data_IF_403455411326
#
_entry.id   IF_403455411326
#
_cell.length_a   1.000
_cell.length_b   1.000
_cell.length_c   1.000
_cell.angle_alpha   90.00
_cell.angle_beta   90.00
_cell.angle_gamma   90.00
#
_symmetry.space_group_name_H-M   'P 1'
#
loop_
_entity.id
_entity.type
_entity.pdbx_description
1 polymer ?
#
# COMPACT_ATOMS: atom_id res chain seq x y z
N UNK A 1 18.06 -13.00 -11.27
CA UNK A 1 16.62 -12.82 -11.24
C UNK A 1 16.18 -13.76 -10.22
N UNK A 2 15.64 -13.30 -8.83
CA UNK A 2 15.13 -13.90 -8.35
C UNK A 2 13.76 -14.73 -8.63
N UNK A 3 13.20 -15.30 -7.58
CA UNK A 3 12.31 -16.60 -8.13
C UNK A 3 10.55 -15.43 -7.81
N UNK A 4 10.53 -14.22 -7.23
CA UNK A 4 9.70 -13.26 -7.23
C UNK A 4 9.49 -12.93 -9.07
N UNK A 5 10.27 -12.02 -9.14
CA UNK A 5 10.59 -11.67 -10.68
C UNK A 5 10.77 -12.87 -11.98
N UNK A 6 11.10 -13.92 -11.37
CA UNK A 6 10.60 -15.25 -12.55
C UNK A 6 8.99 -15.68 -11.83
N UNK A 7 8.50 -15.40 -11.06
CA UNK A 7 6.98 -15.84 -11.08
C UNK A 7 6.43 -14.74 -11.94
N UNK A 8 6.45 -13.38 -11.52
CA UNK A 8 5.93 -12.34 -12.25
C UNK A 8 6.05 -12.65 -13.78
N UNK A 9 6.95 -12.84 -13.91
CA UNK A 9 7.54 -12.93 -16.31
C UNK A 9 6.82 -14.20 -16.66
N UNK A 10 6.46 -15.44 -15.84
CA UNK A 10 5.76 -16.33 -16.06
C UNK A 10 4.26 -16.22 -16.11
N UNK A 11 3.86 -15.64 -15.24
CA UNK A 11 2.32 -15.06 -15.31
C UNK A 11 2.22 -13.68 -16.31
N UNK A 12 2.84 -13.12 -17.10
CA UNK A 12 3.15 -12.37 -17.93
C UNK A 12 3.03 -10.73 -17.46
N UNK A 13 3.42 -11.05 -16.16
CA UNK A 13 3.43 -9.13 -15.49
C UNK A 13 4.81 -8.79 -15.75
N UNK A 14 4.29 -7.52 -16.11
CA UNK A 14 5.65 -6.24 -15.95
C UNK A 14 5.72 -5.43 -14.44
N UNK A 15 7.09 -5.37 -14.45
CA UNK A 15 6.95 -4.34 -13.52
C UNK A 15 7.86 -3.36 -13.78
N UNK A 16 7.31 -2.00 -13.66
CA UNK A 16 8.41 -0.57 -13.34
C UNK A 16 8.37 -0.06 -12.05
N UNK A 17 9.72 -0.49 -10.97
CA UNK A 17 10.14 -0.27 -9.71
C UNK A 17 11.08 0.80 -9.78
N UNK A 18 10.56 1.84 -9.94
CA UNK A 18 12.21 3.13 -10.03
C UNK A 18 12.40 4.07 -8.61
N UNK A 19 11.30 3.65 -8.31
CA UNK A 19 11.56 4.62 -6.71
C UNK A 19 12.74 4.58 -5.87
N UNK A 20 13.56 5.52 -5.30
CA UNK A 20 14.34 5.80 -4.38
C UNK A 20 14.55 4.32 -3.29
N UNK A 21 15.42 3.63 -2.59
CA UNK A 21 15.18 2.98 -1.78
C UNK A 21 15.58 3.87 -0.19
N UNK A 22 14.57 4.20 0.57
CA UNK A 22 14.37 5.14 1.56
C UNK A 22 14.61 4.15 2.42
N UNK A 23 15.45 4.60 3.38
CA UNK A 23 14.88 3.85 4.39
C UNK A 23 13.57 3.96 5.39
N UNK A 24 12.58 4.92 5.06
CA UNK A 24 12.03 5.06 5.53
C UNK A 24 10.80 5.56 4.58
N UNK A 25 9.39 4.60 4.28
CA UNK A 25 8.19 5.17 3.18
C UNK A 25 7.32 4.81 3.41
N UNK A 26 5.93 5.68 2.66
CA UNK A 26 4.52 4.40 2.45
C UNK A 26 4.62 4.35 1.12
N UNK A 27 4.10 2.96 0.61
CA UNK A 27 3.34 2.91 -0.63
C UNK A 27 2.04 2.80 -0.74
N UNK A 28 1.54 3.98 -1.20
CA UNK A 28 -0.02 3.71 -1.57
C UNK A 28 -0.32 2.76 -2.60
N UNK A 29 -1.41 1.95 -2.27
CA UNK A 29 -0.97 1.14 -3.73
C UNK A 29 -2.76 1.35 -3.69
N UNK A 30 -3.11 1.55 -5.05
CA UNK A 30 -4.48 1.11 -5.70
C UNK A 30 -4.49 0.82 -7.25
N UNK A 31 -5.45 0.36 -7.89
CA UNK A 31 -6.49 -0.07 -7.72
C UNK A 31 -7.16 -1.21 -6.02
N UNK A 32 -7.32 -1.82 -5.51
CA UNK A 32 -7.34 -2.61 -4.77
C UNK A 32 -9.09 -3.44 -4.25
N UNK A 33 -9.00 -4.54 -5.47
CA UNK A 33 -10.33 -5.09 -5.39
C UNK A 33 -10.30 -6.49 -5.36
N UNK A 34 -9.51 -7.23 -5.26
CA UNK A 34 -8.89 -8.35 -5.13
C UNK A 34 -7.90 -8.52 -3.57
N UNK A 35 -7.68 -10.13 -3.32
CA UNK A 35 -6.77 -10.76 -2.80
C UNK A 35 -5.08 -10.78 -3.70
N UNK A 36 -5.50 -11.11 -4.88
CA UNK A 36 -4.51 -11.10 -5.83
C UNK A 36 -4.07 -9.74 -5.83
N UNK A 37 -3.98 -8.85 -5.51
CA UNK A 37 -3.55 -7.40 -5.51
C UNK A 37 -2.55 -7.27 -4.46
N UNK A 38 -2.62 -8.08 -3.39
CA UNK A 38 -1.53 -8.38 -2.07
C UNK A 38 -0.36 -9.03 -2.50
N UNK A 39 -0.56 -10.14 -3.37
CA UNK A 39 -0.02 -11.38 -3.89
C UNK A 39 0.98 -10.74 -4.80
N UNK A 40 0.43 -10.15 -5.87
CA UNK A 40 1.09 -9.42 -6.71
C UNK A 40 1.85 -8.21 -6.22
N UNK A 41 1.45 -7.59 -5.41
CA UNK A 41 2.47 -6.37 -4.21
C UNK A 41 3.84 -7.20 -3.89
N UNK A 42 3.19 -8.51 -2.73
CA UNK A 42 4.42 -9.25 -2.08
C UNK A 42 5.28 -9.63 -3.46
N UNK A 43 5.14 -10.16 -4.61
CA UNK A 43 6.04 -10.68 -5.37
C UNK A 43 6.68 -9.25 -6.56
N UNK A 44 6.27 -8.06 -6.50
CA UNK A 44 6.83 -6.84 -7.22
C UNK A 44 8.00 -6.11 -6.08
N UNK A 45 7.85 -6.50 -4.84
CA UNK A 45 8.28 -6.12 -3.87
C UNK A 45 9.77 -6.43 -3.41
N UNK A 46 9.29 -7.89 -3.59
CA UNK A 46 10.56 -8.87 -3.57
C UNK A 46 11.34 -8.88 -5.11
N UNK A 47 10.89 -8.99 -5.69
CA UNK A 47 11.33 -8.85 -7.09
C UNK A 47 12.92 -7.88 -7.13
N UNK A 48 12.53 -6.52 -6.07
CA UNK A 48 13.04 -5.89 -6.43
C UNK A 48 14.68 -5.60 -4.78
N UNK A 49 14.06 -7.15 -4.85
CA UNK A 49 15.03 -7.23 -2.82
C UNK A 49 14.37 -6.42 -1.70
N UNK A 50 13.69 -5.42 -2.19
CA UNK A 50 13.07 -5.03 -0.62
C UNK A 50 12.26 -5.66 0.03
N UNK A 51 11.49 -5.22 0.77
CA UNK A 51 10.21 -5.61 2.02
C UNK A 51 9.36 -4.29 2.23
N UNK A 52 8.22 -4.55 2.46
CA UNK A 52 7.19 -3.54 3.10
C UNK A 52 6.22 -4.45 4.21
N UNK A 53 6.38 -3.74 5.33
CA UNK A 53 5.24 -4.34 5.87
C UNK A 53 3.52 -3.37 5.17
N UNK A 54 2.71 -4.51 5.83
CA UNK A 54 1.20 -4.50 5.41
C UNK A 54 0.34 -4.00 6.50
N UNK A 55 -0.84 -3.28 6.40
CA UNK A 55 -1.85 -3.48 7.59
C UNK A 55 -2.70 -4.52 7.30
N UNK A 56 -2.70 -5.11 8.65
CA UNK A 56 -4.08 -6.21 8.76
C UNK A 56 -4.73 -6.12 10.19
N UNK A 57 -5.79 -6.52 9.94
CA UNK A 57 -7.08 -6.81 11.22
C UNK A 57 -6.40 -7.46 12.28
N UNK A 58 -6.47 -6.99 13.34
CA UNK A 58 -5.59 -7.82 14.56
C UNK A 58 -5.92 -9.18 14.69
N UNK A 59 -7.65 -9.35 14.40
CA UNK A 59 -8.27 -10.90 14.21
C UNK A 59 -8.12 -11.38 13.59
N UNK A 60 -6.43 -11.60 12.83
CA UNK A 60 -5.94 -12.85 11.53
C UNK A 60 -4.78 -12.73 12.67
N UNK A 61 -4.33 -12.36 13.87
CA UNK A 61 -3.02 -12.67 14.09
C UNK A 61 -3.64 -13.31 15.40
N UNK A 62 -3.96 -14.62 14.93
CA UNK A 62 -4.20 -16.11 16.09
C UNK A 62 -2.92 -16.87 16.10
N UNK A 63 -2.86 -18.00 16.91
CA UNK A 63 -1.61 -18.95 16.23
C UNK A 63 -2.51 -19.91 15.58
N UNK A 64 -1.54 -20.56 14.61
CA UNK A 64 -0.08 -20.01 13.74
C UNK A 64 -0.09 -19.03 13.19
N UNK A 65 -0.79 -18.59 12.48
CA UNK A 65 -1.26 -18.21 11.45
C UNK A 65 -0.72 -16.30 11.85
N UNK A 66 -0.97 -15.91 13.14
CA UNK A 66 -0.12 -14.65 13.40
C UNK A 66 1.22 -14.68 13.27
N UNK A 67 1.87 -16.07 13.49
CA UNK A 67 3.76 -15.90 13.26
C UNK A 67 3.78 -15.55 12.21
N UNK A 68 3.07 -16.23 11.10
CA UNK A 68 3.25 -16.68 9.82
C UNK A 68 2.82 -14.98 8.90
N UNK A 69 2.29 -13.98 9.43
CA UNK A 69 1.48 -13.11 8.97
C UNK A 69 2.55 -11.91 9.45
N UNK A 70 3.56 -11.78 10.46
CA UNK A 70 4.12 -11.15 11.59
C UNK A 70 5.79 -11.38 10.56
N UNK A 71 5.73 -12.68 10.27
CA UNK A 71 7.20 -12.73 9.49
C UNK A 71 7.26 -12.29 8.28
N UNK A 72 6.02 -11.98 7.60
CA UNK A 72 5.93 -11.68 6.34
C UNK A 72 5.85 -9.88 5.68
N UNK A 73 5.89 -9.40 7.18
CA UNK A 73 5.62 -8.02 7.44
C UNK A 73 4.39 -7.58 7.84
N UNK A 74 2.99 -8.17 8.40
CA UNK A 74 2.10 -7.95 8.36
C UNK A 74 1.94 -7.14 9.92
N UNK A 75 1.74 -5.89 9.82
CA UNK A 75 1.42 -5.39 11.14
C UNK A 75 0.12 -5.50 11.73
N UNK A 76 -0.14 -5.50 13.24
CA UNK A 76 -1.64 -5.79 13.20
C UNK A 76 -1.89 -4.49 13.97
N UNK A 77 -3.39 -3.71 13.58
CA UNK A 77 -4.68 -2.80 13.63
C UNK A 77 -5.36 -3.66 14.27
N UNK A 78 -5.97 -2.60 15.43
CA UNK A 78 -7.57 -2.67 16.08
C UNK A 78 -8.20 -1.49 15.71
N UNK A 79 -9.36 -1.89 14.81
CA UNK A 79 -10.04 -1.04 14.08
C UNK A 79 -11.38 -1.15 15.07
N UNK A 80 -11.50 0.46 15.55
CA UNK A 80 -12.17 0.65 17.30
C UNK A 80 -11.65 1.67 17.74
N UNK A 81 -12.57 2.33 18.50
CA UNK A 81 -12.48 3.78 19.59
C UNK A 81 -11.90 3.12 20.64
N UNK A 82 -11.29 2.46 21.03
CA UNK A 82 -10.41 1.73 22.59
C UNK A 82 -9.09 1.56 21.95
N UNK A 83 -8.53 2.05 21.22
CA UNK A 83 -7.06 2.12 21.71
C UNK A 83 -6.53 3.51 20.46
N UNK A 84 -5.76 4.00 20.73
CA UNK A 84 -5.13 5.62 20.33
C UNK A 84 -5.53 5.63 18.89
N UNK A 85 -5.35 6.55 17.86
CA UNK A 85 -5.45 7.05 16.96
C UNK A 85 -4.55 5.74 16.30
N UNK A 86 -4.63 5.23 14.72
CA UNK A 86 -3.72 3.88 14.40
C UNK A 86 -2.97 4.89 13.85
N UNK A 87 -3.05 6.24 13.54
CA UNK A 87 -1.99 7.29 13.02
C UNK A 87 -0.88 7.11 14.52
N UNK A 88 -1.09 7.15 15.36
CA UNK A 88 -0.05 7.38 16.49
C UNK A 88 1.00 6.18 17.10
N UNK A 89 -0.07 4.81 16.59
CA UNK A 89 0.50 4.12 16.72
C UNK A 89 1.16 3.45 15.79
N UNK A 90 1.27 3.76 14.40
CA UNK A 90 2.21 3.99 13.76
C UNK A 90 3.20 4.86 13.65
N UNK A 91 3.09 6.34 13.84
CA UNK A 91 4.05 7.03 14.14
C UNK A 91 4.94 6.92 15.62
N UNK A 92 4.37 5.62 16.50
CA UNK A 92 5.43 5.24 17.58
C UNK A 92 6.11 4.18 16.98
N UNK A 93 5.62 3.18 16.30
CA UNK A 93 6.39 2.10 15.25
C UNK A 93 7.62 2.77 14.50
N UNK A 94 7.17 3.55 13.85
CA UNK A 94 7.81 4.33 12.42
C UNK A 94 9.30 4.82 13.64
N UNK A 95 9.24 5.27 14.75
CA UNK A 95 10.03 5.91 15.46
C UNK A 95 10.67 5.47 16.42
N UNK A 96 10.72 4.04 16.43
CA UNK A 96 11.25 3.03 17.12
C UNK A 96 11.99 2.28 16.25
N UNK A 97 11.72 1.93 14.63
CA UNK A 97 12.78 1.38 14.09
C UNK A 97 13.81 2.15 13.16
N UNK A 98 15.28 1.81 12.48
CA UNK A 98 15.43 2.47 11.63
C UNK A 98 15.13 2.34 9.89
N UNK A 99 14.47 1.52 9.69
CA UNK A 99 14.02 1.40 8.60
C UNK A 99 12.29 0.88 8.74
N UNK A 100 11.81 1.14 8.11
CA UNK A 100 10.42 0.65 7.65
C UNK A 100 9.76 1.04 6.43
N UNK A 101 9.30 0.70 5.54
CA UNK A 101 8.44 0.77 4.49
C UNK A 101 7.03 -0.20 4.72
N UNK A 102 5.75 0.76 4.28
CA UNK A 102 4.89 0.50 4.42
C UNK A 102 3.84 0.93 3.78
N UNK A 103 3.18 -0.36 2.81
CA UNK A 103 2.22 -0.66 1.87
C UNK A 103 0.85 -0.41 2.47
N UNK A 104 0.46 0.39 1.95
CA UNK A 104 -1.20 0.58 2.58
C UNK A 104 -2.50 0.80 1.35
N UNK A 105 -3.23 0.71 1.11
CA UNK A 105 -4.50 0.72 0.62
C UNK A 105 -5.30 1.81 1.03
N UNK A 106 -5.87 3.00 0.47
CA UNK A 106 -6.23 4.13 1.08
C UNK A 106 -7.78 3.96 0.75
N UNK A 107 -8.46 2.51 0.08
CA UNK A 107 -9.76 2.38 -0.20
C UNK A 107 -10.03 1.39 1.00
N UNK A 108 -9.12 0.71 1.60
CA UNK A 108 -8.84 -0.08 3.05
C UNK A 108 -10.04 -1.28 2.87
N UNK A 109 -10.63 -1.52 1.91
CA UNK A 109 -11.81 -2.63 1.52
C UNK A 109 -11.64 -2.90 -0.16
N UNK A 110 -12.11 -4.14 -0.45
CA UNK A 110 -11.83 -4.51 -2.01
C UNK A 110 -13.38 -4.23 -2.52
N UNK A 111 -14.24 -3.41 -1.74
CA UNK A 111 -15.74 -3.02 -2.27
C UNK A 111 -15.59 -1.68 -2.60
N UNK A 112 -16.30 -1.23 -3.67
CA UNK A 112 -16.37 -0.05 -4.35
C UNK A 112 -16.53 0.86 -3.49
N UNK A 113 -15.48 1.99 -3.11
CA UNK A 113 -16.42 2.83 -1.79
C UNK A 113 -15.30 4.29 -2.81
N UNK A 114 -15.84 5.41 -2.22
CA UNK A 114 -15.85 6.84 -3.01
C UNK A 114 -14.99 7.41 -1.79
N UNK A 115 -15.01 7.21 -1.11
CA UNK A 115 -14.33 7.88 0.37
C UNK A 115 -13.04 7.00 0.80
N UNK A 116 -11.76 7.68 0.51
CA UNK A 116 -10.46 6.70 0.81
C UNK A 116 -10.21 7.21 2.13
N UNK A 117 -9.85 6.47 2.90
CA UNK A 117 -9.04 6.91 4.12
C UNK A 117 -7.55 7.82 4.14
N UNK A 118 -7.87 9.01 4.86
CA UNK A 118 -6.40 9.89 5.02
C UNK A 118 -5.67 9.50 5.99
N UNK A 119 -5.60 8.52 6.54
CA UNK A 119 -4.68 8.57 8.13
C UNK A 119 -3.35 8.15 7.36
N UNK A 120 -3.18 7.47 6.06
CA UNK A 120 -1.82 7.61 5.47
C UNK A 120 -1.28 8.94 5.68
N UNK A 121 -2.09 10.05 4.56
CA UNK A 121 -1.31 11.51 4.38
C UNK A 121 -1.05 12.30 6.22
N UNK A 122 -2.19 11.95 7.10
CA UNK A 122 -1.20 12.55 8.45
C UNK A 122 -0.38 11.64 8.84
N UNK A 123 -0.08 10.80 8.82
CA UNK A 123 1.09 9.75 9.06
C UNK A 123 2.39 10.75 8.37
N UNK A 124 2.25 10.77 6.73
CA UNK A 124 3.67 11.57 6.38
C UNK A 124 3.71 12.41 6.66
N UNK A 125 2.51 13.36 6.85
CA UNK A 125 2.46 14.63 7.63
C UNK A 125 3.15 14.56 8.76
N UNK A 126 3.27 13.90 9.77
CA UNK A 126 3.67 13.95 10.98
C UNK A 126 4.99 13.04 11.06
N UNK A 127 5.56 12.15 10.19
CA UNK A 127 6.83 11.89 10.17
C UNK A 127 7.83 12.49 9.18
N UNK A 128 7.00 13.04 7.82
CA UNK A 128 7.93 13.52 6.90
C UNK A 128 8.38 12.58 5.75
N UNK A 129 7.55 11.18 5.64
CA UNK A 129 8.10 10.15 5.05
C UNK A 129 7.78 10.57 3.42
N UNK A 130 8.05 10.06 2.30
CA UNK A 130 7.60 10.40 1.63
C UNK A 130 6.54 9.12 1.03
N UNK A 131 5.69 9.69 -0.04
CA UNK A 131 4.57 8.27 -0.06
C UNK A 131 4.62 7.97 -1.92
N UNK A 132 5.20 7.11 -2.03
CA UNK A 132 5.45 6.61 -3.33
C UNK A 132 3.73 5.99 -3.47
N UNK A 133 3.66 6.18 -4.91
CA UNK A 133 2.18 5.51 -5.33
C UNK A 133 2.74 4.45 -6.22
N UNK A 134 1.54 3.12 -5.76
CA UNK A 134 2.03 1.67 -6.62
C UNK A 134 0.67 1.72 -7.23
N UNK A 135 1.38 1.26 -8.33
CA UNK A 135 -0.57 0.71 -9.03
C UNK A 135 -0.80 -0.94 -9.88
N UNK A 136 -1.37 -1.79 -9.80
CA UNK A 136 -1.50 -3.04 -10.30
C UNK A 136 -2.82 -2.65 -11.53
N UNK A 137 -1.81 -2.61 -12.48
CA UNK A 137 -3.11 -2.61 -13.72
C UNK A 137 -3.20 -4.14 -14.57
N UNK A 138 -4.50 -4.93 -14.09
CA UNK A 138 -5.00 -5.81 -14.49
C UNK A 138 -4.64 -6.16 -16.57
N UNK A 139 -5.38 -5.00 -16.86
CA UNK A 139 -5.37 -5.05 -18.55
C UNK A 139 -4.11 -5.14 -19.06
N UNK A 140 -3.39 -4.43 -18.54
CA UNK A 140 -1.70 -4.27 -19.58
C UNK A 140 -0.73 -5.48 -18.74
N UNK A 141 -1.16 -6.00 -17.17
CA UNK A 141 -0.58 -6.88 -16.26
C UNK A 141 0.79 -6.00 -15.95
N UNK A 142 0.34 -5.16 -15.81
CA UNK A 142 1.81 -3.89 -15.13
C UNK A 142 1.76 -3.53 -13.64
N UNK A 143 2.36 -3.61 -13.19
CA UNK A 143 2.77 -2.79 -12.06
C UNK A 143 3.67 -2.13 -12.19
N UNK A 144 3.05 -0.85 -11.55
CA UNK A 144 4.03 0.99 -11.64
C UNK A 144 4.24 1.12 -10.05
N UNK A 145 5.23 1.30 -9.88
CA UNK A 145 5.27 2.06 -8.71
C UNK A 145 7.11 2.62 -8.92
N UNK A 146 6.73 3.74 -9.70
CA UNK A 146 7.40 4.96 -9.76
C UNK A 146 7.52 6.35 -9.32
N UNK A 147 6.75 6.97 -8.83
CA UNK A 147 6.16 8.48 -8.79
C UNK A 147 6.29 8.61 -7.07
N UNK A 148 6.90 9.40 -6.76
CA UNK A 148 6.74 10.21 -5.39
C UNK A 148 5.77 11.10 -5.35
N UNK A 149 5.10 11.39 -4.44
CA UNK A 149 4.11 12.11 -4.26
C UNK A 149 4.53 12.71 -2.54
N UNK A 150 4.46 13.76 -2.70
CA UNK A 150 5.23 15.26 -1.94
C UNK A 150 3.93 15.89 -1.60
N UNK A 151 3.37 15.21 -0.17
CA UNK A 151 2.22 15.81 0.85
C UNK A 151 2.45 17.21 1.00
N UNK A 152 1.44 18.23 0.50
CA UNK A 152 1.38 19.40 0.66
C UNK A 152 0.88 19.84 2.46
N UNK A 153 0.28 19.12 2.78
CA UNK A 153 -0.38 19.51 3.94
C UNK A 153 -1.85 19.29 4.05
N UNK A 154 -2.64 19.85 2.83
CA UNK A 154 -3.93 20.11 2.56
C UNK A 154 -4.58 18.61 2.35
N UNK A 155 -5.04 17.92 3.30
CA UNK A 155 -5.30 16.44 3.06
C UNK A 155 -6.62 16.67 1.52
N UNK A 156 -7.39 17.04 1.42
CA UNK A 156 -8.36 17.57 0.68
C UNK A 156 -7.80 17.69 -1.32
N UNK A 157 -6.65 18.74 -1.24
CA UNK A 157 -6.19 18.41 -2.60
C UNK A 157 -4.59 17.87 -2.74
N UNK A 158 -4.38 16.88 -1.75
CA UNK A 158 -2.97 15.58 -1.52
C UNK A 158 -4.24 14.76 -1.94
N UNK A 159 -5.08 14.56 -1.32
CA UNK A 159 -6.27 13.06 -1.52
C UNK A 159 -7.02 13.12 -3.17
N UNK A 160 -7.42 14.04 -3.48
CA UNK A 160 -7.65 14.42 -4.91
C UNK A 160 -6.61 14.15 -6.16
N UNK A 161 -5.23 14.79 -5.85
CA UNK A 161 -4.10 14.69 -6.61
C UNK A 161 -3.73 12.89 -6.77
N UNK A 162 -3.59 12.37 -5.46
CA UNK A 162 -3.42 10.86 -5.38
C UNK A 162 -4.30 10.00 -6.41
N UNK A 163 -5.92 10.50 -6.04
CA UNK A 163 -6.90 9.79 -6.95
C UNK A 163 -6.47 9.87 -8.13
N UNK A 164 -6.49 11.52 -8.75
CA UNK A 164 -6.18 11.77 -9.96
C UNK A 164 -5.28 10.63 -10.76
N UNK A 165 -4.00 10.24 -10.15
CA UNK A 165 -3.03 9.64 -10.56
C UNK A 165 -3.65 8.18 -11.18
N UNK A 166 -4.15 7.64 -9.80
CA UNK A 166 -4.78 6.60 -10.04
C UNK A 166 -6.16 6.09 -11.10
N UNK A 167 -6.60 7.23 -11.66
CA UNK A 167 -8.04 7.50 -12.76
C UNK A 167 -7.57 6.50 -13.72
N UNK A 168 -5.89 6.41 -14.21
CA UNK A 168 -5.37 5.82 -15.44
C UNK A 168 -5.53 3.80 -15.44
N UNK A 169 -5.43 3.54 -14.11
CA UNK A 169 -5.38 1.90 -13.46
C UNK A 169 -6.76 1.27 -13.66
N UNK A 170 -6.36 0.18 -14.10
CA UNK A 170 -7.62 -1.07 -14.22
C UNK A 170 -7.68 -1.73 -13.16
N UNK A 171 -8.28 -1.89 -11.77
CA UNK A 171 -8.23 -3.12 -11.14
C UNK A 171 -9.01 -4.72 -11.36
N UNK A 172 -8.70 -5.99 -10.88
CA UNK A 172 -8.97 -6.90 -11.49
C UNK A 172 -10.56 -6.97 -11.67
N UNK A 173 -11.20 -6.24 -10.64
CA UNK A 173 -12.58 -6.07 -10.87
C UNK A 173 -12.83 -4.61 -10.73
N UNK A 174 -13.36 -3.97 -12.11
CA UNK A 174 -13.17 -2.79 -12.41
C UNK A 174 -14.71 -2.26 -11.76
N UNK A 175 -15.64 -2.86 -11.34
CA UNK A 175 -16.62 -2.40 -10.91
C UNK A 175 -16.42 -1.91 -9.61
N UNK A 176 -15.26 -2.63 -8.59
CA UNK A 176 -15.36 -2.49 -7.39
C UNK A 176 -14.36 -1.28 -7.19
N UNK A 177 -13.52 -0.56 -8.12
CA UNK A 177 -12.84 0.48 -8.01
C UNK A 177 -13.44 1.90 -8.01
N UNK A 178 -13.50 2.58 -7.76
CA UNK A 178 -13.53 4.68 -8.12
C UNK A 178 -12.42 5.30 -7.57
N UNK A 179 -12.56 6.38 -8.03
CA UNK A 179 -11.86 7.75 -7.62
C UNK A 179 -12.80 8.70 -7.43
N UNK A 180 -14.04 8.32 -7.81
CA UNK A 180 -15.23 9.29 -7.22
C UNK A 180 -15.25 10.06 -8.62
N UNK A 181 -16.40 10.91 -8.55
CA UNK A 181 -16.75 11.98 -9.91
C UNK A 181 -15.51 12.88 -9.90
N UNK A 182 -15.28 13.31 -11.22
CA UNK A 182 -14.15 14.51 -11.83
C UNK A 182 -14.55 16.23 -10.81
#
# INVERSE_FOLDING_TARGET
>A
MNISARILKIFGWTLNFTIPDYPKCIICVAPHTSNWDFILGELAIHSVGRKAGFLMKSSWFFFPLGLFFKAIGGVPVKRGKKGGSLVETLVRKFNSVATLTLAITPEGTRKRVVNWHTGFLRFAYETGVPVALGAIDYPSRHIEVSEIFEPTGDINADLAAIKNYYRGYTGKYPDKFTVGPS
#
